data_IF_742036016520
#
_entry.id   IF_742036016520
#
_cell.length_a   1.000
_cell.length_b   1.000
_cell.length_c   1.000
_cell.angle_alpha   90.00
_cell.angle_beta   90.00
_cell.angle_gamma   90.00
#
_symmetry.space_group_name_H-M   'P 1'
#
loop_
_entity.id
_entity.type
_entity.pdbx_description
1 polymer ?
#
# COMPACT_ATOMS: atom_id res chain seq x y z
N UNK A 1 12.45 0.25 22.13
CA UNK A 1 11.29 0.04 21.97
C UNK A 1 10.57 0.25 21.25
N UNK A 2 10.42 -0.20 20.15
CA UNK A 2 10.16 0.40 19.33
C UNK A 2 8.59 -0.16 19.25
N UNK A 3 7.49 0.50 19.46
CA UNK A 3 5.71 0.41 19.41
C UNK A 3 5.97 -0.04 18.10
N UNK A 4 5.40 -1.65 17.68
CA UNK A 4 4.38 -1.45 17.05
C UNK A 4 3.30 -0.84 16.79
N UNK A 5 3.04 0.43 16.87
CA UNK A 5 1.43 0.57 17.10
C UNK A 5 0.67 0.19 15.72
N UNK A 6 -0.13 -0.97 16.26
CA UNK A 6 -0.93 -1.68 15.24
C UNK A 6 -2.02 -0.50 15.44
N UNK A 7 -2.26 0.14 13.96
CA UNK A 7 -3.67 1.14 14.28
C UNK A 7 -3.02 2.20 13.57
N UNK A 8 -4.20 3.50 13.86
CA UNK A 8 -3.81 4.97 13.85
C UNK A 8 -3.58 5.58 15.49
N UNK A 9 -2.33 6.57 15.58
CA UNK A 9 -1.88 6.75 16.94
C UNK A 9 -3.04 7.92 16.99
N UNK A 10 -3.36 8.59 18.39
CA UNK A 10 -4.05 9.60 18.82
C UNK A 10 -3.57 10.60 18.00
N UNK A 11 -2.44 10.89 17.92
CA UNK A 11 -1.07 11.97 17.04
C UNK A 11 -1.91 12.29 16.05
N UNK A 12 -1.76 10.52 14.80
CA UNK A 12 -1.96 10.57 13.64
C UNK A 12 -4.00 11.33 13.92
N UNK A 13 -4.65 10.96 14.63
CA UNK A 13 -5.77 11.23 14.49
C UNK A 13 -6.31 12.27 14.71
N UNK A 14 -5.75 13.02 15.78
CA UNK A 14 -5.34 14.24 15.82
C UNK A 14 -5.19 15.56 14.58
N UNK A 15 -4.05 14.79 13.75
CA UNK A 15 -3.79 15.92 12.98
C UNK A 15 -4.78 15.38 11.27
N UNK A 16 -5.09 14.07 11.27
CA UNK A 16 -6.63 13.53 10.54
C UNK A 16 -7.52 14.66 10.77
N UNK A 17 -7.78 14.88 12.07
CA UNK A 17 -9.22 15.78 12.78
C UNK A 17 -8.94 17.33 12.18
N UNK A 18 -8.10 17.41 12.52
CA UNK A 18 -7.35 18.71 12.29
C UNK A 18 -7.15 19.44 10.95
N UNK A 19 -6.84 17.89 9.59
CA UNK A 19 -5.98 18.28 8.28
C UNK A 19 -6.69 18.05 7.31
N UNK A 20 -7.40 16.69 8.13
CA UNK A 20 -8.93 15.54 6.67
C UNK A 20 -7.44 15.14 6.47
N UNK A 21 -6.78 14.81 6.24
CA UNK A 21 -5.19 14.11 5.96
C UNK A 21 -4.29 13.94 6.63
N UNK A 22 -3.09 13.09 7.01
CA UNK A 22 -2.25 12.76 7.16
C UNK A 22 -1.43 12.00 6.41
N UNK A 23 0.15 11.85 6.46
CA UNK A 23 1.25 11.34 5.77
C UNK A 23 2.25 9.88 6.54
N UNK A 24 1.99 9.09 6.55
CA UNK A 24 2.66 7.74 6.62
C UNK A 24 4.23 7.99 5.96
N UNK A 25 5.15 8.37 6.01
CA UNK A 25 6.25 8.19 5.39
C UNK A 25 7.04 6.74 5.12
N UNK A 26 7.74 6.67 4.15
CA UNK A 26 7.96 5.11 3.46
C UNK A 26 7.44 4.09 4.28
N UNK A 27 6.24 3.67 3.94
CA UNK A 27 5.53 2.76 4.73
C UNK A 27 6.13 1.29 3.74
N UNK A 28 6.00 1.75 2.24
CA UNK A 28 6.58 0.51 1.61
C UNK A 28 8.13 0.50 1.26
N UNK A 29 9.19 -0.17 0.84
CA UNK A 29 10.38 -0.06 0.51
C UNK A 29 10.61 -0.31 -0.95
N UNK A 30 11.09 -0.03 -1.65
CA UNK A 30 11.66 0.45 -2.48
C UNK A 30 11.86 -1.12 -3.18
N UNK A 31 11.80 -1.93 -3.06
CA UNK A 31 11.55 -3.22 -3.58
C UNK A 31 10.25 -3.90 -4.00
N UNK A 32 9.00 -3.53 -3.00
CA UNK A 32 8.00 -3.82 -2.92
C UNK A 32 7.17 -2.49 -3.65
N UNK A 33 7.78 -1.38 -3.96
CA UNK A 33 7.36 -0.28 -5.11
C UNK A 33 7.26 -0.92 -6.42
N UNK A 34 8.79 -1.16 -6.46
CA UNK A 34 8.95 -1.48 -7.75
C UNK A 34 8.12 -2.57 -8.08
N UNK A 35 8.04 -4.04 -7.39
CA UNK A 35 6.99 -5.55 -7.68
C UNK A 35 5.81 -4.61 -8.41
N UNK A 36 4.96 -3.37 -7.44
CA UNK A 36 3.68 -2.46 -7.63
C UNK A 36 3.68 -2.41 -8.81
N UNK A 37 4.88 -1.35 -9.34
CA UNK A 37 4.55 -0.89 -10.22
C UNK A 37 5.15 -1.55 -11.59
N UNK A 38 5.61 -2.66 -11.85
CA UNK A 38 5.71 -3.71 -12.65
C UNK A 38 4.17 -4.35 -12.74
N UNK A 39 3.90 -4.58 -11.78
CA UNK A 39 2.53 -4.94 -12.08
C UNK A 39 1.69 -4.59 -12.49
N UNK A 40 1.38 -3.14 -12.48
CA UNK A 40 0.74 -2.20 -12.89
C UNK A 40 0.89 -1.60 -14.48
N UNK A 41 2.20 -1.70 -14.73
CA UNK A 41 3.08 -1.63 -16.03
C UNK A 41 1.95 -3.36 -16.72
N UNK A 42 2.46 -4.23 -16.33
CA UNK A 42 1.72 -5.41 -17.12
C UNK A 42 0.16 -4.89 -16.99
N UNK A 43 -0.56 -4.74 -15.87
CA UNK A 43 -1.95 -4.89 -16.39
C UNK A 43 -2.24 -4.14 -17.38
N UNK A 44 -1.83 -2.76 -17.82
CA UNK A 44 -2.19 -2.12 -18.95
C UNK A 44 -1.71 -2.72 -20.23
N UNK A 45 -0.24 -2.95 -20.12
CA UNK A 45 0.21 -3.48 -21.99
C UNK A 45 0.45 -4.93 -21.91
N UNK A 46 0.52 -5.69 -20.64
CA UNK A 46 0.35 -6.95 -21.40
C UNK A 46 -0.65 -8.02 -20.27
N UNK A 47 -1.52 -8.00 -19.85
CA UNK A 47 -2.27 -8.50 -18.78
C UNK A 47 -2.31 -9.92 -19.09
N UNK A 48 -2.05 -10.42 -20.20
CA UNK A 48 -2.08 -11.72 -20.35
C UNK A 48 -0.83 -12.78 -20.03
N UNK A 49 0.27 -11.88 -19.49
CA UNK A 49 1.76 -12.39 -18.51
C UNK A 49 1.13 -12.73 -17.16
N UNK A 50 -0.10 -12.20 -16.83
CA UNK A 50 -0.06 -11.97 -15.77
C UNK A 50 -1.59 -13.61 -15.19
N UNK A 51 -1.30 -14.13 -14.25
CA UNK A 51 -2.60 -14.61 -13.59
C UNK A 51 -3.78 -13.73 -13.28
N UNK A 52 -4.80 -14.85 -13.89
CA UNK A 52 -6.35 -14.21 -14.24
C UNK A 52 -6.47 -13.13 -13.07
N UNK A 53 -6.47 -13.67 -12.02
CA UNK A 53 -6.96 -12.86 -10.62
C UNK A 53 -5.99 -11.36 -10.30
N UNK A 54 -5.02 -11.44 -10.81
CA UNK A 54 -3.71 -10.34 -10.70
C UNK A 54 -3.58 -9.43 -11.51
N UNK A 55 -4.47 -9.62 -13.12
CA UNK A 55 -5.02 -8.66 -13.96
C UNK A 55 -5.53 -7.38 -13.72
N UNK A 56 -6.33 -7.06 -12.20
CA UNK A 56 -6.88 -6.03 -11.68
C UNK A 56 -6.44 -5.41 -10.37
N UNK A 57 -6.36 -4.37 -10.35
CA UNK A 57 -6.28 -3.42 -8.85
C UNK A 57 -7.17 -3.57 -7.84
N UNK A 58 -6.90 -4.15 -6.60
CA UNK A 58 -5.67 -4.44 -6.19
C UNK A 58 -5.76 -5.76 -6.23
N UNK A 59 -3.98 -6.85 -6.63
CA UNK A 59 -4.06 -7.87 -6.84
C UNK A 59 -2.41 -7.83 -6.60
N UNK A 60 -2.34 -9.52 -7.09
CA UNK A 60 -0.84 -9.25 -7.39
C UNK A 60 -0.08 -8.77 -5.96
N UNK A 61 1.31 -8.40 -6.16
CA UNK A 61 2.35 -7.48 -5.49
C UNK A 61 1.65 -6.00 -4.72
N UNK A 62 0.22 -5.63 -5.30
CA UNK A 62 -0.38 -4.63 -4.83
C UNK A 62 -1.40 -5.13 -3.84
N UNK A 63 -1.77 -6.27 -3.76
CA UNK A 63 -2.46 -7.20 -2.55
C UNK A 63 -1.73 -6.37 -1.02
N UNK A 64 -0.83 -6.26 -1.08
CA UNK A 64 0.07 -6.10 0.38
C UNK A 64 -0.46 -4.62 0.60
N UNK A 65 -0.82 -4.00 -0.01
CA UNK A 65 -1.83 -2.55 0.09
C UNK A 65 -2.74 -2.66 1.16
N UNK A 66 -3.83 -3.27 0.67
CA UNK A 66 -5.13 -4.12 1.71
C UNK A 66 -4.93 -4.08 3.03
N UNK A 67 -4.01 -5.01 3.34
CA UNK A 67 -4.27 -4.87 4.83
C UNK A 67 -2.52 -4.79 5.54
N UNK A 68 -1.96 -3.81 4.98
CA UNK A 68 -0.46 -3.06 5.07
C UNK A 68 -0.95 -2.75 6.97
N UNK A 69 0.16 -3.18 7.48
CA UNK A 69 -0.05 -3.10 9.08
C UNK A 69 0.22 -1.64 9.72
N UNK A 70 0.72 -0.80 8.71
CA UNK A 70 0.62 1.08 8.98
C UNK A 70 -0.24 1.44 8.33
N UNK A 71 -1.64 0.58 7.82
CA UNK A 71 -2.59 1.86 6.84
C UNK A 71 -3.67 0.99 8.18
N UNK A 72 -4.15 0.14 8.54
CA UNK A 72 -4.91 -1.07 9.21
C UNK A 72 -4.35 -0.27 10.41
#
# INVERSE_FOLDING_TARGET
>A
MSENATGVTEEEKFRFDLTGFFIRPAILTPDEVAAIVDQIDRIFHDPDSLPPHERGMPGGAAQLIIDHPKVM
#
